data_IF_798303966353
#
_entry.id   IF_798303966353
#
_cell.length_a   1.000
_cell.length_b   1.000
_cell.length_c   1.000
_cell.angle_alpha   90.00
_cell.angle_beta   90.00
_cell.angle_gamma   90.00
#
_symmetry.space_group_name_H-M   'P 1'
#
loop_
_entity.id
_entity.type
_entity.pdbx_description
1 polymer ?
#
# COMPACT_ATOMS: atom_id res chain seq x y z
N UNK A 1 31.87 -32.66 2.36
CA UNK A 1 31.36 -33.49 3.67
C UNK A 1 29.96 -32.97 4.16
N UNK A 2 29.12 -33.35 4.27
CA UNK A 2 27.71 -33.08 5.45
C UNK A 2 28.67 -32.96 6.95
N UNK A 3 28.50 -32.37 7.78
CA UNK A 3 28.62 -32.02 9.15
C UNK A 3 27.38 -31.29 10.21
N UNK A 4 26.76 -33.13 10.21
CA UNK A 4 25.40 -32.59 10.75
C UNK A 4 25.69 -32.84 12.54
N UNK A 5 24.67 -31.90 12.97
CA UNK A 5 24.54 -31.85 14.47
C UNK A 5 22.69 -31.98 14.95
N UNK A 6 23.51 -32.23 16.35
CA UNK A 6 21.63 -32.77 16.61
C UNK A 6 21.66 -31.51 17.92
N UNK A 7 20.32 -30.71 17.71
CA UNK A 7 20.16 -29.81 18.32
C UNK A 7 18.93 -30.47 19.68
N UNK A 8 18.86 -30.06 20.25
CA UNK A 8 18.21 -30.04 21.50
C UNK A 8 16.60 -30.31 21.80
N UNK A 9 16.30 -29.80 20.89
CA UNK A 9 15.03 -30.25 20.33
C UNK A 9 14.82 -31.36 19.17
N UNK A 10 15.58 -31.84 18.68
CA UNK A 10 15.86 -33.56 18.10
C UNK A 10 15.62 -32.71 16.55
N UNK A 11 15.88 -31.65 16.02
CA UNK A 11 16.34 -31.42 14.70
C UNK A 11 18.07 -31.43 14.60
N UNK A 12 18.20 -31.80 12.88
CA UNK A 12 19.23 -31.98 12.63
C UNK A 12 19.61 -30.66 11.68
N UNK A 13 20.79 -30.11 12.10
CA UNK A 13 21.47 -29.22 11.63
C UNK A 13 22.60 -29.75 10.61
N UNK A 14 22.63 -29.40 9.69
CA UNK A 14 23.95 -29.07 8.76
C UNK A 14 24.80 -27.96 8.98
N UNK A 15 25.98 -28.19 9.86
CA UNK A 15 26.80 -26.95 9.90
C UNK A 15 27.60 -26.25 8.54
N UNK A 16 27.71 -27.72 7.49
CA UNK A 16 28.54 -27.38 6.06
C UNK A 16 27.54 -26.06 5.03
N UNK A 17 26.50 -26.14 6.13
CA UNK A 17 25.57 -25.33 4.56
C UNK A 17 26.10 -23.32 5.30
N UNK A 18 26.22 -23.82 6.69
CA UNK A 18 26.36 -22.00 7.07
C UNK A 18 27.80 -21.55 7.75
N UNK A 19 29.32 -21.80 6.34
CA UNK A 19 30.18 -22.72 7.11
C UNK A 19 30.99 -20.80 7.67
N UNK A 20 32.11 -21.13 8.80
CA UNK A 20 32.72 -19.91 9.57
C UNK A 20 33.67 -18.91 8.13
N UNK A 21 32.93 -17.61 8.58
CA UNK A 21 34.09 -16.54 7.71
C UNK A 21 35.33 -17.12 7.34
N UNK A 22 35.35 -16.54 6.23
CA UNK A 22 36.82 -16.65 5.84
C UNK A 22 38.43 -16.32 6.42
N UNK A 23 39.13 -17.27 7.02
CA UNK A 23 40.18 -16.70 7.69
C UNK A 23 39.85 -16.63 9.33
N UNK A 24 38.32 -17.45 9.68
CA UNK A 24 38.24 -18.02 11.34
C UNK A 24 38.59 -19.14 11.57
N UNK A 25 39.44 -19.68 12.30
CA UNK A 25 39.90 -20.96 12.92
C UNK A 25 38.24 -21.30 13.93
N UNK A 26 38.03 -23.02 13.87
CA UNK A 26 36.66 -23.08 14.68
C UNK A 26 37.77 -23.48 16.00
N UNK A 27 37.04 -23.34 16.59
CA UNK A 27 37.46 -23.87 18.56
C UNK A 27 36.80 -23.88 19.34
N UNK A 28 36.81 -24.42 20.67
CA UNK A 28 36.16 -24.27 21.38
C UNK A 28 36.31 -23.54 22.41
N UNK A 29 35.44 -22.54 22.67
CA UNK A 29 35.33 -21.22 23.16
C UNK A 29 34.15 -21.66 24.65
N UNK A 30 34.59 -20.67 25.64
CA UNK A 30 33.84 -20.53 26.86
C UNK A 30 32.64 -19.52 26.43
N UNK A 31 31.72 -18.86 27.19
CA UNK A 31 30.42 -18.18 27.49
C UNK A 31 31.00 -16.95 26.86
N UNK A 32 32.17 -16.23 28.15
CA UNK A 32 32.65 -14.76 27.71
C UNK A 32 33.04 -14.92 26.34
N UNK A 33 33.62 -16.11 25.90
CA UNK A 33 34.70 -16.06 24.55
C UNK A 33 33.69 -16.00 23.74
N UNK A 34 32.84 -16.29 23.32
CA UNK A 34 31.89 -16.68 22.32
C UNK A 34 31.02 -15.74 22.50
N UNK A 35 30.61 -14.81 23.69
CA UNK A 35 30.01 -12.98 23.14
C UNK A 35 30.89 -12.15 22.57
N UNK A 36 31.96 -12.23 22.90
CA UNK A 36 33.37 -11.63 22.10
C UNK A 36 33.34 -12.20 20.78
N UNK A 37 32.97 -13.36 20.36
CA UNK A 37 32.81 -13.71 19.01
C UNK A 37 31.98 -13.34 18.26
N UNK A 38 30.69 -13.35 19.08
CA UNK A 38 29.45 -12.56 18.37
C UNK A 38 29.12 -11.42 18.30
N UNK A 39 30.11 -10.60 19.44
CA UNK A 39 29.58 -8.62 19.50
C UNK A 39 28.28 -9.07 20.01
N UNK A 40 28.09 -9.63 21.32
CA UNK A 40 26.52 -9.44 21.78
C UNK A 40 27.15 -9.95 23.52
N UNK A 41 26.01 -9.69 24.08
CA UNK A 41 26.03 -9.83 25.81
C UNK A 41 26.29 -11.33 26.05
N UNK A 42 26.86 -11.41 27.26
CA UNK A 42 26.48 -13.16 28.00
C UNK A 42 25.23 -13.29 28.35
N UNK A 43 24.20 -12.37 28.38
CA UNK A 43 22.95 -12.46 28.66
C UNK A 43 21.86 -13.18 27.37
N UNK A 44 22.84 -12.52 26.30
CA UNK A 44 22.19 -13.63 25.03
C UNK A 44 22.66 -14.59 24.75
N UNK A 45 23.53 -14.77 24.80
CA UNK A 45 24.31 -16.35 24.59
C UNK A 45 24.00 -17.45 25.51
N UNK A 46 23.10 -16.84 26.90
CA UNK A 46 22.39 -18.07 28.08
C UNK A 46 20.60 -17.79 27.51
N UNK A 47 20.51 -16.72 26.73
CA UNK A 47 19.07 -16.76 26.12
C UNK A 47 19.13 -18.14 25.01
N UNK A 48 20.21 -17.92 24.14
CA UNK A 48 20.29 -18.75 23.45
C UNK A 48 20.69 -19.90 23.17
N UNK A 49 21.03 -20.40 24.48
CA UNK A 49 20.71 -21.65 25.26
C UNK A 49 19.70 -22.00 25.44
N UNK A 50 18.78 -21.26 26.04
CA UNK A 50 17.51 -21.82 26.20
C UNK A 50 16.44 -21.97 24.98
N UNK A 51 17.00 -21.81 23.83
CA UNK A 51 16.39 -21.14 22.42
C UNK A 51 17.13 -22.73 21.68
N UNK A 52 17.69 -23.79 22.24
CA UNK A 52 18.51 -24.88 21.70
C UNK A 52 19.57 -24.69 20.47
N UNK A 53 20.65 -23.28 21.03
CA UNK A 53 21.71 -23.41 20.83
C UNK A 53 22.55 -24.23 21.21
N UNK A 54 23.61 -25.17 20.32
CA UNK A 54 24.32 -26.04 20.37
C UNK A 54 25.46 -26.00 21.70
N UNK A 55 25.12 -26.57 22.68
CA UNK A 55 26.15 -26.57 23.82
C UNK A 55 27.37 -28.22 24.10
N UNK A 56 28.55 -27.58 23.85
CA UNK A 56 29.34 -28.95 23.81
C UNK A 56 29.44 -30.04 25.12
N UNK A 57 29.18 -29.37 26.25
CA UNK A 57 29.39 -29.77 27.44
C UNK A 57 28.74 -28.65 28.44
N UNK A 58 27.64 -29.02 28.93
CA UNK A 58 26.90 -28.26 29.94
C UNK A 58 27.72 -27.57 31.22
N UNK A 59 27.95 -27.09 31.62
CA UNK A 59 29.13 -26.78 32.99
C UNK A 59 28.04 -27.04 34.55
N UNK A 60 28.54 -28.09 34.72
CA UNK A 60 28.43 -28.78 36.39
C UNK A 60 29.34 -27.43 37.19
N UNK A 61 28.87 -27.92 38.88
CA UNK A 61 29.75 -27.02 39.48
C UNK A 61 31.38 -27.06 39.64
N UNK A 62 32.23 -25.87 39.30
CA UNK A 62 33.31 -25.86 39.01
C UNK A 62 33.16 -25.91 37.83
N UNK A 63 32.99 -26.45 36.61
CA UNK A 63 32.95 -26.94 35.35
C UNK A 63 32.11 -25.58 34.18
N UNK A 64 32.66 -25.15 33.49
CA UNK A 64 32.60 -23.69 32.65
C UNK A 64 31.99 -24.31 31.21
N UNK A 65 30.79 -23.77 30.99
CA UNK A 65 30.18 -24.16 29.58
C UNK A 65 31.26 -24.13 28.46
N UNK A 66 31.30 -25.31 27.28
CA UNK A 66 32.22 -25.21 26.52
C UNK A 66 31.33 -25.31 25.01
N UNK A 67 31.83 -24.51 24.22
CA UNK A 67 30.52 -24.20 23.08
C UNK A 67 32.01 -24.61 21.48
N UNK A 68 31.03 -25.40 20.60
CA UNK A 68 32.08 -25.21 19.30
C UNK A 68 31.77 -23.87 18.77
N UNK A 69 32.36 -23.00 17.98
CA UNK A 69 32.18 -21.83 17.52
C UNK A 69 31.49 -22.09 16.35
N UNK A 70 32.13 -23.48 15.31
CA UNK A 70 31.07 -23.58 13.94
C UNK A 70 29.68 -23.95 14.16
N UNK A 71 29.48 -24.91 15.43
CA UNK A 71 28.34 -25.16 15.77
C UNK A 71 27.01 -23.92 15.98
N UNK A 72 27.53 -23.55 16.38
CA UNK A 72 27.12 -22.09 17.19
C UNK A 72 26.72 -20.91 16.09
N UNK A 73 27.53 -20.60 15.27
CA UNK A 73 27.60 -20.03 14.02
C UNK A 73 26.35 -20.74 12.91
N UNK A 74 26.99 -21.76 12.65
CA UNK A 74 25.37 -22.47 11.88
C UNK A 74 24.63 -22.45 12.58
N UNK A 75 24.02 -22.51 14.01
CA UNK A 75 22.76 -22.41 14.37
C UNK A 75 22.02 -21.08 14.37
N UNK A 76 22.94 -19.96 14.86
CA UNK A 76 22.73 -18.66 14.41
C UNK A 76 22.42 -18.01 13.24
N UNK A 77 23.17 -18.33 11.92
CA UNK A 77 22.54 -18.24 10.72
C UNK A 77 21.56 -18.53 10.20
N UNK A 78 21.05 -20.35 10.41
CA UNK A 78 19.77 -20.97 10.36
C UNK A 78 19.01 -20.14 11.11
N UNK A 79 18.95 -19.49 12.29
CA UNK A 79 18.08 -19.07 13.20
C UNK A 79 17.40 -17.74 12.76
N UNK A 80 18.44 -17.13 11.91
CA UNK A 80 18.70 -15.56 11.06
C UNK A 80 17.73 -15.93 10.14
N UNK A 81 18.01 -16.72 9.13
CA UNK A 81 17.55 -17.02 8.15
C UNK A 81 15.78 -17.47 8.43
N UNK A 82 15.16 -18.47 9.18
CA UNK A 82 14.33 -18.30 9.73
C UNK A 82 13.12 -17.42 10.24
N UNK A 83 14.41 -16.57 10.47
CA UNK A 83 13.11 -15.33 11.10
C UNK A 83 12.90 -14.14 9.80
N UNK A 84 14.02 -14.29 9.18
CA UNK A 84 14.24 -13.01 7.96
C UNK A 84 12.98 -13.97 6.89
N UNK A 85 12.87 -15.07 6.81
CA UNK A 85 11.83 -15.54 5.35
C UNK A 85 10.58 -15.64 6.63
N UNK A 86 10.15 -15.76 7.79
CA UNK A 86 9.12 -15.47 8.58
C UNK A 86 8.65 -14.29 7.87
N UNK A 87 9.82 -13.04 8.48
CA UNK A 87 9.23 -11.70 8.75
C UNK A 87 8.56 -11.30 6.90
N UNK A 88 9.49 -12.00 6.03
CA UNK A 88 8.81 -11.43 4.52
C UNK A 88 7.74 -12.38 3.58
N UNK A 89 7.69 -13.33 4.79
CA UNK A 89 6.22 -14.35 4.32
C UNK A 89 5.22 -12.85 4.97
N UNK A 90 5.40 -12.68 6.05
CA UNK A 90 4.47 -11.76 6.73
C UNK A 90 4.20 -10.38 6.28
N UNK A 91 5.34 -10.31 5.65
CA UNK A 91 5.35 -8.77 4.71
C UNK A 91 4.45 -9.04 3.47
N UNK A 92 4.51 -10.23 2.77
CA UNK A 92 3.87 -10.35 1.31
C UNK A 92 2.74 -10.48 1.96
N UNK A 93 2.01 -11.62 3.06
CA UNK A 93 0.16 -11.51 3.33
C UNK A 93 -0.06 -10.15 3.81
N UNK A 94 0.78 -9.52 4.27
CA UNK A 94 0.14 -8.13 4.52
C UNK A 94 -0.38 -7.24 3.22
N UNK A 95 0.62 -7.54 2.44
CA UNK A 95 0.58 -6.66 1.29
C UNK A 95 -0.73 -7.09 0.04
N UNK A 96 -0.97 -8.54 0.35
CA UNK A 96 -2.17 -9.08 0.19
C UNK A 96 -3.02 -9.10 0.35
N UNK A 97 -3.42 -8.62 1.27
CA UNK A 97 -4.03 -8.29 2.12
C UNK A 97 -4.65 -6.99 2.04
N UNK A 98 -3.92 -6.05 2.44
CA UNK A 98 -3.93 -4.44 1.63
C UNK A 98 -4.47 -4.32 0.35
N UNK A 99 -4.19 -5.34 -0.35
CA UNK A 99 -4.75 -4.99 -2.22
C UNK A 99 -6.45 -5.43 -1.46
N UNK A 100 -6.80 -6.39 -1.31
CA UNK A 100 -8.06 -6.97 -1.05
C UNK A 100 -8.65 -6.22 -0.15
N UNK A 101 -8.31 -5.35 1.10
CA UNK A 101 -9.25 -4.45 1.72
C UNK A 101 -9.65 -3.28 0.64
N UNK A 102 -9.01 -2.62 -0.21
CA UNK A 102 -8.90 -1.68 -0.61
C UNK A 102 -9.48 -0.94 -1.76
N UNK A 103 -10.25 -1.96 -2.57
CA UNK A 103 -10.96 -1.78 -3.98
C UNK A 103 -10.32 -1.28 -4.82
N UNK A 104 -8.95 -1.12 -5.45
CA UNK A 104 -8.07 -0.91 -6.10
C UNK A 104 -8.87 -0.72 -7.52
N UNK A 105 -8.96 0.43 -8.33
CA UNK A 105 -9.21 -0.06 -10.01
C UNK A 105 -7.85 -0.41 -10.45
N UNK A 106 -8.13 -1.53 -11.33
CA UNK A 106 -7.23 -2.43 -11.67
C UNK A 106 -5.39 -2.05 -12.69
N UNK A 107 -5.77 -0.46 -12.77
CA UNK A 107 -4.72 0.30 -13.29
C UNK A 107 -3.21 0.41 -12.35
N UNK A 108 -4.24 0.80 -11.05
CA UNK A 108 -2.95 0.72 -9.73
C UNK A 108 -2.58 -0.26 -9.10
N UNK A 109 -3.24 -1.46 -9.46
CA UNK A 109 -3.12 -2.76 -9.13
C UNK A 109 -1.67 -2.98 -9.66
N UNK A 110 -1.53 -3.10 -11.00
CA UNK A 110 -0.19 -3.08 -12.00
C UNK A 110 0.93 -2.14 -11.64
N UNK A 111 0.72 -1.03 -11.23
CA UNK A 111 1.88 -0.08 -10.84
C UNK A 111 2.60 -0.22 -9.23
N UNK A 112 1.74 -0.56 -8.35
CA UNK A 112 2.16 -1.70 -7.17
C UNK A 112 3.15 -2.67 -7.07
N UNK A 113 2.34 -3.43 -8.29
CA UNK A 113 2.86 -4.83 -8.35
C UNK A 113 4.42 -5.01 -8.67
N UNK A 114 5.28 -5.58 -7.38
CA UNK A 114 6.73 -5.33 -7.32
C UNK A 114 7.53 -4.16 -6.38
N UNK A 115 6.80 -3.48 -5.62
CA UNK A 115 6.87 -2.49 -4.79
C UNK A 115 6.81 -2.86 -3.21
N UNK A 116 8.22 -3.01 -2.32
CA UNK A 116 7.81 -3.36 -0.98
C UNK A 116 7.09 -2.22 -0.51
N UNK A 117 6.53 -2.65 0.87
CA UNK A 117 5.43 -1.95 1.61
C UNK A 117 5.90 -0.68 1.93
N UNK A 118 7.57 -0.60 1.94
CA UNK A 118 8.44 0.92 2.46
C UNK A 118 8.30 2.01 1.36
N UNK A 119 8.60 1.07 0.13
CA UNK A 119 8.53 1.71 -1.45
C UNK A 119 7.14 1.79 -1.47
N UNK A 120 5.87 1.38 -1.22
CA UNK A 120 4.56 1.62 -1.36
C UNK A 120 4.07 2.71 -0.84
N UNK A 121 4.52 2.90 0.69
CA UNK A 121 3.99 4.00 1.36
C UNK A 121 4.88 5.45 1.02
N UNK A 122 6.20 5.35 0.52
CA UNK A 122 7.24 6.31 0.39
C UNK A 122 6.44 7.03 -1.62
N UNK A 123 6.49 5.97 -2.16
CA UNK A 123 5.34 6.47 -3.17
C UNK A 123 3.73 7.00 -2.78
N UNK A 124 2.98 6.05 -1.94
CA UNK A 124 2.09 7.10 -1.74
C UNK A 124 2.26 8.14 -1.27
N UNK A 125 3.30 8.47 -0.49
CA UNK A 125 3.63 9.90 0.37
C UNK A 125 3.68 11.18 -0.55
N UNK A 126 4.44 10.32 -1.98
CA UNK A 126 5.02 11.12 -2.72
C UNK A 126 3.90 11.41 -3.71
N UNK A 127 2.90 10.70 -4.04
CA UNK A 127 1.94 11.39 -5.06
C UNK A 127 0.59 11.75 -4.31
N UNK A 128 1.03 11.65 -2.94
CA UNK A 128 0.30 12.48 -1.98
C UNK A 128 0.80 13.88 -1.87
N UNK A 129 1.62 14.54 -2.19
CA UNK A 129 2.86 15.53 -1.74
C UNK A 129 2.40 16.13 -3.66
N UNK A 130 2.80 15.65 -4.40
CA UNK A 130 2.33 15.36 -5.42
C UNK A 130 1.10 16.11 -5.70
N UNK A 131 0.04 15.43 -5.19
CA UNK A 131 -1.66 15.55 -5.60
C UNK A 131 -2.14 17.24 -5.25
N UNK A 132 -1.52 17.08 -3.62
CA UNK A 132 -1.68 18.37 -3.19
C UNK A 132 -0.68 19.41 -3.77
N UNK A 133 0.30 19.36 -4.14
CA UNK A 133 0.71 20.72 -5.08
C UNK A 133 -0.16 20.79 -6.27
N UNK A 134 -0.77 19.70 -6.87
CA UNK A 134 -1.22 20.45 -7.82
C UNK A 134 -2.26 20.72 -7.58
N UNK A 135 -3.46 20.28 -6.32
CA UNK A 135 -4.60 21.23 -5.89
C UNK A 135 -4.65 22.43 -5.58
N UNK A 136 -3.21 22.67 -4.81
CA UNK A 136 -3.01 24.51 -4.87
C UNK A 136 -2.54 25.02 -5.68
N UNK A 137 -2.13 24.57 -7.10
CA UNK A 137 -2.27 25.04 -8.31
C UNK A 137 -3.57 25.04 -9.05
N UNK A 138 -4.37 24.30 -8.68
CA UNK A 138 -5.99 24.29 -9.78
C UNK A 138 -5.74 23.00 -10.26
N UNK A 139 -5.10 22.16 -11.04
CA UNK A 139 -4.74 21.19 -11.74
C UNK A 139 -5.59 20.13 -11.12
N UNK A 140 -6.04 19.86 -10.40
CA UNK A 140 -6.79 19.04 -9.44
C UNK A 140 -7.83 19.27 -8.62
N UNK A 141 -9.02 19.08 -8.72
CA UNK A 141 -10.17 19.37 -7.80
C UNK A 141 -10.72 18.39 -7.35
N UNK A 142 -10.96 18.25 -5.63
CA UNK A 142 -11.35 17.24 -5.01
C UNK A 142 -12.80 17.09 -5.73
N UNK A 143 -13.56 15.65 -5.67
CA UNK A 143 -14.41 14.74 -6.42
C UNK A 143 -15.63 15.20 -5.58
N UNK A 144 -15.17 15.36 -4.24
CA UNK A 144 -16.54 15.80 -3.45
C UNK A 144 -16.79 17.52 -3.38
N UNK A 145 -16.35 17.95 -4.49
CA UNK A 145 -16.57 19.29 -4.42
C UNK A 145 -16.68 19.34 -5.92
N UNK A 146 -16.13 18.73 -6.76
CA UNK A 146 -16.97 18.43 -8.50
C UNK A 146 -18.70 18.01 -8.45
N UNK A 147 -18.82 16.58 -7.27
CA UNK A 147 -20.18 16.89 -6.95
C UNK A 147 -20.84 17.86 -6.64
N UNK A 148 -20.51 18.46 -5.55
CA UNK A 148 -21.73 19.36 -4.97
C UNK A 148 -21.92 20.38 -5.95
N UNK A 149 -21.30 21.13 -6.63
CA UNK A 149 -21.35 21.87 -7.61
C UNK A 149 -22.08 21.74 -8.86
N UNK A 150 -22.19 20.50 -9.12
CA UNK A 150 -22.29 20.03 -10.37
C UNK A 150 -24.06 19.37 -9.67
N UNK A 151 -24.50 19.11 -8.37
CA UNK A 151 -25.58 18.77 -8.05
C UNK A 151 -26.40 19.75 -7.76
N UNK A 152 -25.95 20.98 -7.39
CA UNK A 152 -26.32 22.35 -6.99
C UNK A 152 -26.84 23.06 -8.74
N UNK A 153 -25.99 22.69 -9.23
CA UNK A 153 -26.15 23.07 -10.51
C UNK A 153 -27.25 23.03 -11.63
N UNK A 154 -27.79 21.38 -11.26
CA UNK A 154 -28.45 20.29 -11.77
C UNK A 154 -29.60 21.05 -11.49
N UNK A 155 -29.40 21.13 -9.78
CA UNK A 155 -31.10 21.53 -8.96
C UNK A 155 -31.46 23.27 -9.69
N UNK A 156 -30.66 24.10 -9.83
CA UNK A 156 -30.98 25.25 -10.06
C UNK A 156 -31.55 25.15 -11.43
N UNK A 157 -31.19 24.88 -12.39
CA UNK A 157 -31.33 24.59 -14.04
C UNK A 157 -32.52 24.21 -14.08
N UNK A 158 -32.81 22.46 -13.21
CA UNK A 158 -34.33 22.10 -13.12
C UNK A 158 -35.22 22.75 -12.58
N UNK A 159 -35.17 23.88 -11.42
CA UNK A 159 -36.29 24.41 -10.94
C UNK A 159 -36.35 25.39 -11.77
N UNK A 160 -35.23 26.24 -12.84
CA UNK A 160 -35.23 27.66 -14.08
C UNK A 160 -36.72 26.49 -14.91
N UNK A 161 -36.21 25.54 -15.21
CA UNK A 161 -37.22 25.19 -16.39
C UNK A 161 -38.23 25.24 -15.94
N UNK A 162 -38.93 24.01 -14.65
CA UNK A 162 -39.96 24.17 -14.12
C UNK A 162 -40.92 25.37 -14.20
N UNK A 163 -40.24 26.94 -13.45
CA UNK A 163 -40.77 28.04 -13.31
C UNK A 163 -41.19 28.71 -14.92
N UNK A 164 -40.16 28.04 -15.47
CA UNK A 164 -40.36 28.75 -16.79
C UNK A 164 -41.62 29.21 -17.62
N UNK A 165 -42.52 27.85 -17.70
CA UNK A 165 -43.70 28.41 -18.39
C UNK A 165 -44.57 29.38 -17.85
N UNK A 166 -44.18 29.78 -16.63
CA UNK A 166 -45.36 30.50 -15.40
C UNK A 166 -44.51 31.82 -15.71
N UNK A 167 -43.39 32.02 -16.00
CA UNK A 167 -42.64 33.28 -15.99
C UNK A 167 -43.15 33.84 -17.29
N UNK A 168 -43.14 33.00 -18.05
CA UNK A 168 -43.57 33.38 -19.60
C UNK A 168 -45.31 33.55 -20.43
N UNK A 169 -46.07 32.75 -19.48
CA UNK A 169 -47.35 33.15 -19.18
C UNK A 169 -47.56 34.78 -18.61
N UNK A 170 -46.96 35.08 -17.58
CA UNK A 170 -47.05 36.28 -16.81
C UNK A 170 -46.58 37.49 -17.75
N UNK A 171 -45.30 37.48 -18.02
CA UNK A 171 -44.57 38.54 -18.95
C UNK A 171 -45.27 38.25 -20.25
N UNK A 172 -44.95 37.44 -20.89
CA UNK A 172 -45.58 37.87 -22.43
C UNK A 172 -47.38 37.62 -22.47
N UNK A 173 -48.31 37.31 -21.74
CA UNK A 173 -49.70 36.54 -21.94
C UNK A 173 -49.66 35.67 -22.80
N UNK A 174 -49.13 34.82 -22.25
CA UNK A 174 -49.28 33.76 -22.98
C UNK A 174 -50.66 32.93 -22.62
N UNK A 175 -51.39 32.32 -23.69
CA UNK A 175 -52.57 31.75 -23.76
C UNK A 175 -52.40 30.06 -23.12
N UNK A 176 -53.26 29.75 -22.63
CA UNK A 176 -52.89 28.73 -21.55
C UNK A 176 -52.82 27.18 -22.81
N UNK A 177 -53.04 27.29 -23.81
CA UNK A 177 -52.72 26.52 -24.81
C UNK A 177 -51.57 26.55 -24.97
N UNK A 178 -50.79 27.76 -25.34
CA UNK A 178 -49.37 28.09 -25.61
C UNK A 178 -48.96 27.88 -23.87
N UNK A 179 -49.45 27.71 -23.18
CA UNK A 179 -48.72 27.89 -21.54
C UNK A 179 -47.93 26.11 -21.77
N UNK A 180 -49.20 25.33 -22.24
CA UNK A 180 -49.41 23.50 -21.92
C UNK A 180 -48.03 23.40 -23.02
N UNK A 181 -48.01 24.19 -24.33
CA UNK A 181 -47.00 23.60 -25.23
C UNK A 181 -45.61 24.16 -24.82
N UNK A 182 -45.10 25.29 -24.04
CA UNK A 182 -43.97 25.11 -23.15
C UNK A 182 -43.67 24.43 -22.35
N UNK A 183 -45.15 23.88 -21.39
CA UNK A 183 -44.40 22.95 -20.11
C UNK A 183 -44.01 21.84 -21.33
N UNK A 184 -44.96 21.24 -22.33
CA UNK A 184 -44.54 19.83 -22.75
C UNK A 184 -42.83 20.13 -23.13
N UNK A 185 -42.55 21.31 -23.88
CA UNK A 185 -40.91 21.21 -24.69
C UNK A 185 -40.52 21.57 -23.14
N UNK A 186 -40.34 21.94 -22.23
CA UNK A 186 -39.71 22.18 -20.66
C UNK A 186 -39.39 20.57 -20.64
N UNK A 187 -40.64 19.48 -20.25
CA UNK A 187 -40.10 18.54 -19.77
C UNK A 187 -39.98 17.76 -21.04
N UNK A 188 -39.99 17.74 -22.20
CA UNK A 188 -38.56 17.12 -23.22
C UNK A 188 -37.25 17.28 -23.30
N UNK A 189 -37.11 18.62 -23.18
CA UNK A 189 -35.51 18.89 -22.59
C UNK A 189 -35.34 18.65 -21.69
N UNK A 190 -36.06 18.23 -20.00
CA UNK A 190 -35.66 18.08 -19.03
C UNK A 190 -34.91 16.63 -19.45
N UNK A 191 -35.91 15.68 -20.06
CA UNK A 191 -35.56 14.26 -20.36
C UNK A 191 -34.64 14.00 -21.54
N UNK A 192 -34.22 14.84 -21.91
CA UNK A 192 -32.99 15.11 -23.34
C UNK A 192 -32.02 15.11 -22.40
N UNK A 193 -32.14 16.24 -21.40
CA UNK A 193 -30.87 16.19 -20.81
C UNK A 193 -30.49 14.97 -19.45
N UNK A 194 -31.09 14.78 -19.41
CA UNK A 194 -31.23 13.03 -18.24
C UNK A 194 -30.55 12.01 -19.26
N UNK A 195 -31.25 12.13 -20.24
CA UNK A 195 -30.84 10.76 -21.33
C UNK A 195 -29.11 10.98 -21.71
N UNK A 196 -28.90 12.37 -21.98
CA UNK A 196 -27.22 12.58 -22.39
C UNK A 196 -26.75 12.59 -21.48
N UNK A 197 -27.02 12.90 -19.80
CA UNK A 197 -26.53 12.64 -18.33
C UNK A 197 -25.94 10.82 -18.19
N UNK A 198 -26.85 10.56 -18.51
CA UNK A 198 -26.77 8.69 -18.23
C UNK A 198 -25.86 8.07 -19.35
N UNK A 199 -25.57 8.33 -20.81
CA UNK A 199 -25.06 8.25 -21.99
C UNK A 199 -23.61 8.54 -21.35
N UNK A 200 -23.75 9.93 -20.94
CA UNK A 200 -22.18 10.32 -20.22
C UNK A 200 -21.72 9.13 -19.41
N UNK A 201 -22.30 9.50 -18.52
CA UNK A 201 -21.58 8.23 -17.28
C UNK A 201 -21.86 6.92 -17.67
N UNK A 202 -22.43 6.17 -18.44
CA UNK A 202 -22.44 5.08 -18.70
C UNK A 202 -20.69 4.93 -20.07
N UNK A 203 -20.42 5.90 -20.11
CA UNK A 203 -18.79 5.84 -21.09
C UNK A 203 -17.69 5.30 -20.31
N UNK A 204 -16.75 4.76 -20.36
CA UNK A 204 -15.72 4.77 -19.44
C UNK A 204 -14.97 6.24 -19.74
N UNK A 205 -14.27 6.02 -18.55
CA UNK A 205 -13.91 7.01 -17.45
C UNK A 205 -12.59 7.57 -18.89
N UNK A 206 -12.48 8.65 -19.13
CA UNK A 206 -10.67 8.90 -20.01
C UNK A 206 -10.38 10.22 -19.27
N UNK A 207 -9.16 10.04 -18.51
CA UNK A 207 -8.76 11.08 -17.79
C UNK A 207 -8.35 12.40 -19.04
N UNK A 208 -8.90 13.14 -18.54
CA UNK A 208 -9.08 14.64 -20.00
C UNK A 208 -8.09 15.71 -19.04
N UNK A 209 -6.63 15.82 -18.98
CA UNK A 209 -5.59 16.97 -18.78
C UNK A 209 -6.59 18.24 -18.89
N UNK A 210 -7.24 18.92 -18.01
CA UNK A 210 -7.52 20.12 -18.20
C UNK A 210 -6.36 21.56 -18.63
N UNK A 211 -6.22 21.43 -19.90
CA UNK A 211 -4.92 21.90 -20.73
C UNK A 211 -5.30 23.35 -20.88
N UNK A 212 -5.35 24.33 -19.82
CA UNK A 212 -5.15 25.84 -20.22
C UNK A 212 -4.05 26.16 -21.20
N UNK A 213 -4.46 25.90 -23.03
CA UNK A 213 -4.05 27.15 -23.15
C UNK A 213 -4.89 28.07 -24.12
N UNK A 214 -5.60 28.76 -23.63
CA UNK A 214 -6.16 30.01 -24.40
C UNK A 214 -4.83 30.16 -25.22
N UNK A 215 -5.63 30.82 -26.43
CA UNK A 215 -4.56 30.99 -27.71
C UNK A 215 -4.61 32.34 -27.71
N UNK A 216 -2.62 32.44 -27.82
CA UNK A 216 -2.24 33.94 -28.07
C UNK A 216 -3.10 34.25 -29.31
N UNK A 217 -4.06 35.22 -28.86
CA UNK A 217 -4.41 36.12 -30.09
C UNK A 217 -3.25 37.25 -30.84
N UNK A 218 -2.68 36.79 -31.55
CA UNK A 218 -1.44 38.08 -32.70
C UNK A 218 -2.21 38.83 -32.92
N UNK A 219 -1.96 39.99 -32.47
CA UNK A 219 -2.66 41.52 -33.26
C UNK A 219 -1.67 41.49 -33.94
#
# INVERSE_FOLDING_TARGET
MSDLITLSDGEVLDVSAWPLPEGVEDGVLNRGQLSRAFDVTENTITKWIGQGMPVLSEGQNGVSYEFRLSHCWAWRAARNEKIRAAKQRGDQIAAQAALAFRNLDDDQAEAEAGMSAAEVRAWSEAEYARNRLAEQRGDLIRTDRVRAVFEESLVKIGNSLDTLPDFLEMKFGLSAEQVAQVVARTDELRDDIKTALEDLVRRPGSVVPINTRQGELSV
#
